data_IF_230264085283
#
_entry.id   IF_230264085283
#
_cell.length_a   1.000
_cell.length_b   1.000
_cell.length_c   1.000
_cell.angle_alpha   90.00
_cell.angle_beta   90.00
_cell.angle_gamma   90.00
#
_symmetry.space_group_name_H-M   'P 1'
#
loop_
_entity.id
_entity.type
_entity.pdbx_description
1 polymer ?
#
# COMPACT_ATOMS: atom_id res chain seq x y z
N UNK A 1 14.02 -19.31 -0.40
CA UNK A 1 13.23 -18.51 -1.80
C UNK A 1 12.04 -17.71 -0.70
N UNK A 2 12.17 -16.42 -0.95
CA UNK A 2 10.93 -15.75 0.11
C UNK A 2 9.30 -15.84 -1.05
N UNK A 3 8.49 -16.89 -0.71
CA UNK A 3 7.17 -16.71 -1.30
C UNK A 3 6.35 -15.76 -1.08
N UNK A 4 5.43 -15.32 -1.75
CA UNK A 4 4.45 -14.16 -1.36
C UNK A 4 3.15 -14.71 -0.86
N UNK A 5 2.97 -14.34 0.44
CA UNK A 5 2.29 -15.20 1.34
C UNK A 5 0.61 -15.16 0.75
N UNK A 6 0.18 -15.96 0.09
CA UNK A 6 -1.28 -16.21 -0.66
C UNK A 6 -2.55 -16.48 0.50
N UNK A 7 -3.61 -15.82 0.51
CA UNK A 7 -4.43 -16.03 1.45
C UNK A 7 -5.96 -16.27 0.53
N UNK A 8 -7.18 -16.64 1.69
CA UNK A 8 -8.56 -17.20 0.51
C UNK A 8 -9.57 -16.06 -0.21
N UNK A 9 -9.02 -15.02 1.15
CA UNK A 9 -9.44 -14.01 0.57
C UNK A 9 -9.13 -12.58 0.40
N UNK A 10 -9.58 -11.43 0.14
CA UNK A 10 -9.29 -9.86 0.19
C UNK A 10 -8.80 -9.64 1.39
N UNK A 11 -10.36 -9.67 2.39
CA UNK A 11 -10.11 -9.42 4.00
C UNK A 11 -9.20 -9.85 5.01
N UNK A 12 -9.07 -11.05 4.48
CA UNK A 12 -7.97 -11.58 5.36
C UNK A 12 -6.44 -11.05 5.05
N UNK A 13 -6.27 -10.70 3.75
CA UNK A 13 -4.83 -10.26 3.13
C UNK A 13 -4.49 -8.84 3.65
N UNK A 14 -6.02 -8.18 3.65
CA UNK A 14 -5.60 -6.80 3.83
C UNK A 14 -5.79 -6.54 5.31
N UNK A 15 -6.19 -7.25 6.50
CA UNK A 15 -6.35 -6.92 7.82
C UNK A 15 -4.98 -7.70 8.23
N UNK A 16 -4.62 -8.53 7.45
CA UNK A 16 -3.22 -8.92 8.04
C UNK A 16 -2.02 -8.03 7.38
N UNK A 17 -2.27 -7.76 6.03
CA UNK A 17 -0.76 -6.89 5.62
C UNK A 17 -1.13 -5.47 6.38
N UNK A 18 -2.26 -4.92 6.67
CA UNK A 18 -2.67 -3.85 7.47
C UNK A 18 -2.06 -3.67 8.76
N UNK A 19 -2.37 -4.89 9.94
CA UNK A 19 -1.67 -5.07 10.65
C UNK A 19 0.11 -4.88 11.34
N UNK A 20 0.42 -5.78 10.17
CA UNK A 20 1.94 -5.50 9.52
C UNK A 20 2.47 -4.39 9.32
N UNK A 21 1.52 -3.30 8.20
CA UNK A 21 2.85 -2.11 7.89
C UNK A 21 2.38 -0.85 8.73
N UNK A 22 0.97 -0.95 9.10
CA UNK A 22 0.79 0.09 10.33
C UNK A 22 2.04 -0.11 11.91
N UNK A 23 2.94 -1.11 12.14
CA UNK A 23 3.48 -0.98 12.90
C UNK A 23 5.21 -0.76 12.75
N UNK A 24 5.22 0.60 13.45
CA UNK A 24 6.67 1.71 13.43
C UNK A 24 7.72 0.73 12.25
N UNK A 25 7.74 -0.29 13.46
CA UNK A 25 9.07 -1.03 12.54
C UNK A 25 9.20 -1.61 11.54
N UNK A 26 8.23 -1.89 10.82
CA UNK A 26 7.86 -1.83 9.18
C UNK A 26 7.66 -0.58 8.37
N UNK A 27 7.94 0.66 8.99
CA UNK A 27 7.78 1.79 8.24
C UNK A 27 9.58 1.69 7.75
N UNK A 28 9.35 2.38 6.15
CA UNK A 28 9.99 2.68 5.02
C UNK A 28 10.67 4.13 5.30
N UNK A 29 12.40 3.93 5.18
CA UNK A 29 12.16 5.79 5.07
C UNK A 29 12.60 6.22 3.58
N UNK A 30 11.54 6.70 3.10
CA UNK A 30 11.87 6.98 1.43
C UNK A 30 13.35 7.88 1.14
N UNK A 31 13.90 7.59 0.31
CA UNK A 31 15.22 8.62 0.02
C UNK A 31 14.68 10.43 -0.49
N UNK A 32 14.65 11.45 -0.27
CA UNK A 32 14.92 12.57 -0.70
C UNK A 32 13.83 12.55 -2.23
N UNK A 33 14.26 11.76 -3.04
CA UNK A 33 13.90 11.95 -4.61
C UNK A 33 12.98 11.53 -5.32
N UNK A 34 11.48 11.27 -4.84
CA UNK A 34 10.60 10.45 -5.42
C UNK A 34 9.72 9.05 -5.25
N UNK A 35 9.50 8.77 -5.39
CA UNK A 35 8.89 7.53 -5.52
C UNK A 35 9.39 7.34 -7.23
N UNK A 36 10.36 6.74 -6.68
CA UNK A 36 11.02 6.01 -7.91
C UNK A 36 9.75 3.96 -8.13
N UNK A 37 8.92 4.50 -8.77
CA UNK A 37 7.83 3.68 -8.55
C UNK A 37 8.93 1.59 -8.81
N UNK A 38 9.75 1.92 -9.51
CA UNK A 38 10.95 0.95 -9.75
C UNK A 38 11.62 0.16 -8.02
N UNK A 39 11.54 1.60 -7.44
CA UNK A 39 12.21 1.03 -5.97
C UNK A 39 10.92 1.03 -5.13
N UNK A 40 10.30 1.20 -5.53
CA UNK A 40 8.80 0.56 -4.30
C UNK A 40 9.07 -0.93 -4.21
N UNK A 41 8.74 -1.12 -2.56
CA UNK A 41 8.73 -2.74 -2.07
C UNK A 41 7.90 -3.80 -2.81
N UNK A 42 7.36 -3.29 -4.10
CA UNK A 42 6.86 -4.10 -5.21
C UNK A 42 7.84 -5.50 -5.25
N UNK A 43 9.21 -5.61 -5.35
CA UNK A 43 9.89 -6.91 -4.95
C UNK A 43 9.60 -7.40 -3.59
N UNK A 44 9.45 -6.74 -2.26
CA UNK A 44 10.09 -7.42 -1.01
C UNK A 44 8.54 -7.91 -0.79
N UNK A 45 8.66 -9.69 -0.68
CA UNK A 45 7.56 -10.07 -0.53
C UNK A 45 6.51 -10.25 1.01
N UNK A 46 7.58 -9.48 2.20
CA UNK A 46 7.15 -8.86 3.35
C UNK A 46 5.86 -7.85 2.95
N UNK A 47 5.89 -7.48 2.57
CA UNK A 47 4.67 -6.39 1.94
C UNK A 47 3.94 -6.35 1.28
N UNK A 48 3.55 -7.80 0.79
CA UNK A 48 2.67 -8.17 -0.26
C UNK A 48 1.88 -9.22 0.04
N UNK A 49 0.71 -9.39 -0.30
CA UNK A 49 -0.10 -10.45 -0.35
C UNK A 49 -0.47 -10.88 -2.14
N UNK A 50 -1.19 -12.69 -1.74
CA UNK A 50 -1.43 -12.24 -2.98
C UNK A 50 -3.29 -13.48 -2.78
N UNK A 51 -4.25 -12.80 -3.62
CA UNK A 51 -5.56 -13.65 -3.74
C UNK A 51 -5.71 -14.18 -4.90
N UNK A 52 -5.67 -15.18 -5.36
CA UNK A 52 -5.85 -15.74 -6.84
C UNK A 52 -4.85 -15.28 -7.37
N UNK A 53 -5.60 -14.03 -8.41
CA UNK A 53 -4.42 -13.12 -9.37
C UNK A 53 -4.23 -12.20 -8.81
N UNK A 54 -4.78 -11.19 -7.99
CA UNK A 54 -4.08 -10.25 -7.61
C UNK A 54 -3.40 -9.94 -6.56
N UNK A 55 -2.56 -9.06 -6.64
CA UNK A 55 -1.21 -8.81 -6.21
C UNK A 55 -1.57 -7.77 -5.12
N UNK A 56 -1.42 -7.54 -4.11
CA UNK A 56 -1.89 -6.20 -2.93
C UNK A 56 -0.42 -6.15 -2.64
N UNK A 57 -0.02 -4.68 -2.67
CA UNK A 57 1.23 -4.17 -1.73
C UNK A 57 1.11 -3.04 -0.80
N UNK A 58 1.60 -3.11 -0.14
CA UNK A 58 1.17 -2.16 0.82
C UNK A 58 2.47 -1.65 1.58
N UNK A 59 2.50 -0.51 2.07
CA UNK A 59 3.87 0.00 2.41
C UNK A 59 3.64 1.62 3.43
N UNK A 60 3.76 1.76 4.63
CA UNK A 60 4.01 3.01 5.36
C UNK A 60 5.04 3.95 5.08
N UNK A 61 5.23 5.21 4.27
CA UNK A 61 6.55 5.69 4.11
C UNK A 61 6.94 7.06 4.62
N UNK A 62 8.09 6.83 5.06
CA UNK A 62 8.24 8.43 6.06
C UNK A 62 9.28 9.06 4.95
N UNK A 63 8.33 10.33 5.06
CA UNK A 63 9.96 11.23 3.92
C UNK A 63 10.82 11.82 4.89
N UNK A 64 11.80 12.22 4.47
CA UNK A 64 12.50 13.09 4.73
C UNK A 64 12.42 14.67 5.60
N UNK A 65 10.98 15.24 5.12
CA UNK A 65 10.32 16.07 5.77
C UNK A 65 9.57 15.87 7.01
N UNK A 66 9.67 14.10 7.48
CA UNK A 66 9.41 13.58 8.51
C UNK A 66 7.04 13.69 8.30
N UNK A 67 6.95 13.63 7.05
CA UNK A 67 5.64 13.17 6.22
C UNK A 67 5.52 11.58 6.59
N UNK A 68 4.45 11.32 6.95
CA UNK A 68 4.26 9.65 6.58
C UNK A 68 2.99 9.73 5.64
N UNK A 69 3.20 8.67 4.85
CA UNK A 69 2.78 8.39 3.93
C UNK A 69 1.83 6.65 3.84
N UNK A 70 0.86 6.72 3.94
CA UNK A 70 0.21 5.09 3.68
C UNK A 70 -0.10 4.86 1.91
N UNK A 71 0.53 3.79 1.29
CA UNK A 71 0.82 3.59 0.23
C UNK A 71 0.06 2.29 -0.04
N UNK A 72 -0.43 1.88 -0.78
CA UNK A 72 -1.37 0.85 -1.50
C UNK A 72 -1.40 0.48 -3.04
N UNK A 73 -0.72 -0.75 -3.18
CA UNK A 73 -0.93 -1.03 -4.80
C UNK A 73 -1.71 -2.45 -5.35
N UNK A 74 -2.17 -2.52 -6.23
CA UNK A 74 -3.13 -3.61 -6.40
C UNK A 74 -2.33 -4.37 -8.35
N UNK A 75 -2.26 -4.92 -8.34
CA UNK A 75 -2.10 -5.00 -9.60
C UNK A 75 -2.76 -7.10 -10.26
N UNK A 76 -3.88 -7.24 -10.75
CA UNK A 76 -4.02 -8.01 -11.33
C UNK A 76 -4.24 -7.79 -12.88
N UNK A 77 -4.10 -9.08 -13.50
CA UNK A 77 -4.67 -9.11 -15.30
C UNK A 77 -6.12 -8.26 -15.68
N UNK A 78 -6.09 -7.33 -16.39
CA UNK A 78 -7.01 -6.61 -17.08
C UNK A 78 -7.54 -5.33 -15.11
N UNK A 79 -7.00 -5.42 -14.79
CA UNK A 79 -7.19 -4.88 -13.47
C UNK A 79 -7.05 -3.27 -13.91
N UNK A 80 -8.31 -2.49 -13.72
CA UNK A 80 -8.50 -1.06 -14.06
C UNK A 80 -8.37 -0.22 -12.65
N UNK A 81 -8.74 1.26 -13.10
CA UNK A 81 -8.44 2.23 -11.80
C UNK A 81 -9.38 2.38 -11.22
N UNK A 82 -11.01 2.08 -11.45
CA UNK A 82 -12.07 2.06 -11.01
C UNK A 82 -12.24 0.71 -10.36
N UNK A 83 -11.84 -0.19 -10.67
CA UNK A 83 -11.97 -1.68 -10.22
C UNK A 83 -11.18 -1.73 -8.52
N UNK A 84 -9.62 -1.06 -8.91
CA UNK A 84 -8.65 -1.51 -8.04
C UNK A 84 -8.82 -0.02 -6.86
N UNK A 85 -9.92 0.77 -7.37
CA UNK A 85 -10.65 1.84 -6.00
C UNK A 85 -11.82 0.99 -5.37
N UNK A 86 -12.22 -0.10 -5.70
CA UNK A 86 -13.30 -0.73 -5.25
C UNK A 86 -12.45 -1.71 -4.39
N UNK A 87 -11.40 -2.23 -4.81
CA UNK A 87 -10.16 -2.84 -3.96
C UNK A 87 -9.93 -2.33 -2.75
N UNK A 88 -9.26 -1.05 -3.00
CA UNK A 88 -8.44 0.00 -1.89
C UNK A 88 -9.86 0.43 -0.99
N UNK A 89 -10.96 0.50 -1.15
CA UNK A 89 -12.19 0.73 -0.23
C UNK A 89 -12.14 -0.38 0.66
N UNK A 90 -12.40 -1.76 0.09
CA UNK A 90 -12.71 -2.87 0.90
C UNK A 90 -11.54 -2.56 1.34
N UNK A 91 -10.24 -3.29 0.96
CA UNK A 91 -8.63 -3.04 1.81
C UNK A 91 -9.11 -2.22 3.23
N UNK A 92 -9.40 -1.13 2.88
CA UNK A 92 -9.20 -0.05 4.21
C UNK A 92 -10.48 -0.47 5.68
N UNK A 93 -11.58 -0.97 4.93
CA UNK A 93 -12.84 -0.98 5.68
C UNK A 93 -12.76 -1.34 6.87
N UNK A 94 -12.12 -2.44 7.66
CA UNK A 94 -11.04 -2.69 8.67
C UNK A 94 -10.79 -1.73 9.52
N UNK A 95 -9.67 -1.71 9.37
CA UNK A 95 -8.67 -0.47 10.25
C UNK A 95 -8.28 0.71 10.04
N UNK A 96 -8.91 1.49 9.08
CA UNK A 96 -8.54 3.05 8.90
C UNK A 96 -10.19 3.50 8.19
N UNK A 97 -10.97 3.62 8.98
CA UNK A 97 -12.12 4.25 8.39
C UNK A 97 -11.46 5.62 7.63
N UNK A 98 -12.15 5.98 6.92
CA UNK A 98 -11.70 7.00 5.70
C UNK A 98 -11.72 8.00 6.65
N UNK A 99 -11.26 8.94 6.51
CA UNK A 99 -10.72 10.12 7.50
C UNK A 99 -11.46 11.23 6.33
N UNK A 100 -13.00 11.74 6.25
CA UNK A 100 -13.66 12.91 5.60
C UNK A 100 -12.27 13.74 5.02
N UNK A 101 -12.55 13.90 3.62
CA UNK A 101 -11.59 14.85 3.03
C UNK A 101 -10.07 13.94 2.81
N UNK A 102 -10.03 12.68 2.67
CA UNK A 102 -8.87 12.12 2.31
C UNK A 102 -8.86 11.62 0.93
N UNK A 103 -8.32 12.96 0.31
CA UNK A 103 -7.83 12.66 -1.47
C UNK A 103 -6.48 11.54 -1.89
N UNK A 104 -6.33 10.40 -2.63
CA UNK A 104 -5.57 9.66 -3.32
C UNK A 104 -5.04 10.24 -4.12
N UNK A 105 -4.05 9.97 -4.17
CA UNK A 105 -2.92 10.34 -5.34
C UNK A 105 -3.41 8.97 -6.23
N UNK A 106 -3.40 8.74 -7.53
CA UNK A 106 -3.60 7.06 -8.28
C UNK A 106 -2.33 7.63 -9.36
N UNK A 107 -1.27 6.48 -9.12
CA UNK A 107 -0.57 6.39 -10.69
C UNK A 107 -0.86 5.10 -11.05
N UNK A 108 -0.40 4.86 -12.33
CA UNK A 108 -0.31 3.20 -13.01
C UNK A 108 1.15 3.24 -13.74
N UNK A 109 1.76 2.07 -12.98
CA UNK A 109 3.31 1.68 -13.60
C UNK A 109 3.40 1.09 -14.98
N UNK A 110 4.51 1.31 -15.44
CA UNK A 110 5.03 0.43 -16.26
C UNK A 110 4.61 -1.24 -16.05
N UNK A 111 4.59 -1.83 -14.99
CA UNK A 111 4.18 -3.23 -14.61
C UNK A 111 2.88 -3.28 -14.66
N UNK A 112 2.23 -2.27 -14.69
CA UNK A 112 0.84 -2.67 -14.77
C UNK A 112 0.47 -2.49 -13.21
N UNK A 113 0.82 -2.48 -12.14
CA UNK A 113 0.83 -1.63 -10.89
C UNK A 113 -0.09 0.01 -10.90
N UNK A 114 -1.43 -0.14 -10.03
CA UNK A 114 -2.49 0.75 -9.68
C UNK A 114 -1.83 0.95 -8.11
N UNK A 115 -1.49 2.24 -8.02
CA UNK A 115 -0.99 2.83 -7.09
C UNK A 115 -1.68 3.87 -6.20
N UNK A 116 -1.87 3.64 -5.17
CA UNK A 116 -2.88 4.80 -4.38
C UNK A 116 -1.78 5.12 -3.23
N UNK A 117 -1.73 6.51 -2.79
CA UNK A 117 -0.47 6.98 -2.10
C UNK A 117 -1.67 7.79 -1.54
N UNK A 118 -1.70 8.34 -0.03
CA UNK A 118 -2.11 9.20 0.82
C UNK A 118 -1.41 9.65 2.05
N UNK A 119 -1.06 10.88 2.31
CA UNK A 119 -0.89 11.35 3.79
C UNK A 119 -1.37 10.23 4.79
N UNK A 120 -0.95 9.58 5.39
CA UNK A 120 -0.81 8.87 6.77
C UNK A 120 -1.00 10.09 7.47
N UNK A 121 -2.47 10.06 8.62
CA UNK A 121 -3.24 11.28 9.90
C UNK A 121 -2.74 10.94 10.84
N UNK A 122 -1.37 10.28 10.76
CA UNK A 122 -0.54 9.94 12.04
C UNK A 122 0.33 11.08 12.52
N UNK A 123 0.62 11.06 13.88
CA UNK A 123 1.40 12.34 14.57
C UNK A 123 2.52 12.60 13.33
N UNK A 124 2.81 13.73 13.39
CA UNK A 124 4.24 14.35 12.40
C UNK A 124 5.04 13.75 13.38
N UNK A 125 5.94 13.01 13.05
CA UNK A 125 7.17 12.69 13.38
C UNK A 125 7.93 13.74 13.70
N UNK A 126 8.46 13.95 15.44
CA UNK A 126 9.54 14.74 15.67
C UNK A 126 10.87 14.20 15.80
N UNK A 127 11.90 14.86 15.26
CA UNK A 127 13.15 14.74 15.28
C UNK A 127 13.64 14.47 16.91
#
# INVERSE_FOLDING_TARGET
MLSIQEHATVDEASSELLDFVLKPYNWLSLPRTGMDPAAWPGQNTLYQRRVGSLRICASVDVAATLDVFLHIAFRAPGLTPVKAADYLENFLKQRLPLTPNSEWQVEVDERRWIHFSRRYAGPHLKA
#
